data_IF_501049968883
#
_entry.id   IF_501049968883
#
_cell.length_a   1.000
_cell.length_b   1.000
_cell.length_c   1.000
_cell.angle_alpha   90.00
_cell.angle_beta   90.00
_cell.angle_gamma   90.00
#
_symmetry.space_group_name_H-M   'P 1'
#
loop_
_entity.id
_entity.type
_entity.pdbx_description
1 polymer ?
#
# COMPACT_ATOMS: atom_id res chain seq x y z
N UNK A 1 10.61 -2.29 26.18
CA UNK A 1 10.53 -3.43 25.77
C UNK A 1 11.54 -3.73 25.70
N UNK A 2 13.08 -3.86 25.26
CA UNK A 2 14.19 -4.76 25.25
C UNK A 2 14.63 -5.47 26.72
N UNK A 3 14.51 -4.52 27.93
CA UNK A 3 14.39 -4.78 28.97
C UNK A 3 13.65 -6.33 29.79
N UNK A 4 12.52 -6.07 28.67
CA UNK A 4 11.35 -7.54 28.95
C UNK A 4 11.66 -8.59 28.15
N UNK A 5 12.50 -8.23 26.63
CA UNK A 5 13.17 -9.59 26.55
C UNK A 5 14.08 -10.27 26.63
N UNK A 6 15.09 -9.13 27.23
CA UNK A 6 16.02 -9.84 28.60
C UNK A 6 15.69 -10.54 29.51
N UNK A 7 14.37 -10.38 29.91
CA UNK A 7 13.74 -10.89 31.20
C UNK A 7 13.12 -11.89 30.81
N UNK A 8 13.27 -12.45 29.54
CA UNK A 8 12.34 -13.85 29.02
C UNK A 8 10.55 -13.70 29.87
N UNK A 9 9.83 -12.43 30.00
CA UNK A 9 8.93 -11.77 30.82
C UNK A 9 7.89 -11.18 29.56
N UNK A 10 6.75 -12.98 28.58
CA UNK A 10 6.50 -12.59 27.57
C UNK A 10 5.24 -11.55 28.16
N UNK A 11 4.62 -11.96 29.08
CA UNK A 11 3.27 -11.36 29.71
C UNK A 11 3.99 -9.74 29.80
N UNK A 12 4.83 -9.28 30.22
CA UNK A 12 5.70 -8.06 30.77
C UNK A 12 6.06 -7.27 29.03
N UNK A 13 6.29 -8.28 28.51
CA UNK A 13 6.69 -7.73 27.56
C UNK A 13 5.75 -7.72 26.47
N UNK A 14 4.42 -7.85 26.81
CA UNK A 14 3.08 -7.85 25.58
C UNK A 14 2.45 -6.36 26.17
N UNK A 15 2.52 -6.11 27.43
CA UNK A 15 1.68 -5.05 28.18
C UNK A 15 2.93 -4.02 27.98
N UNK A 16 4.38 -4.29 27.46
CA UNK A 16 5.08 -3.01 27.05
C UNK A 16 5.32 -2.20 25.78
N UNK A 17 4.63 -3.85 24.75
CA UNK A 17 4.68 -3.29 23.34
C UNK A 17 3.20 -2.46 23.40
N UNK A 18 2.23 -2.66 24.13
CA UNK A 18 1.38 -2.12 23.71
C UNK A 18 1.28 -0.76 23.87
N UNK A 19 1.76 -0.77 25.12
CA UNK A 19 2.09 0.95 25.67
C UNK A 19 3.71 1.38 24.24
N UNK A 20 4.02 0.88 23.93
CA UNK A 20 5.51 1.46 22.92
C UNK A 20 4.51 2.12 21.70
N UNK A 21 3.64 0.72 21.19
CA UNK A 21 2.70 0.77 19.94
C UNK A 21 1.97 2.78 20.06
N UNK A 22 1.33 2.40 21.32
CA UNK A 22 0.64 3.83 21.57
C UNK A 22 1.75 4.92 21.56
N UNK A 23 2.79 5.37 22.23
CA UNK A 23 3.49 6.56 22.08
C UNK A 23 4.48 6.61 20.55
N UNK A 24 4.55 5.18 20.30
CA UNK A 24 4.85 5.43 18.67
C UNK A 24 3.73 5.75 17.35
N UNK A 25 2.79 5.28 17.50
CA UNK A 25 1.73 5.83 17.09
C UNK A 25 1.16 8.12 17.31
N UNK A 26 1.83 8.40 18.31
CA UNK A 26 1.69 9.34 18.90
C UNK A 26 3.07 10.16 18.14
N UNK A 27 3.82 9.91 17.45
CA UNK A 27 4.77 10.50 16.43
C UNK A 27 4.45 9.96 15.11
N UNK A 28 3.37 9.71 14.64
CA UNK A 28 3.36 9.11 13.36
C UNK A 28 3.58 8.21 12.95
N UNK A 29 4.27 7.08 13.48
CA UNK A 29 5.31 6.05 13.17
C UNK A 29 4.06 4.93 12.90
N UNK A 30 2.79 4.78 11.94
CA UNK A 30 2.02 3.81 11.84
C UNK A 30 1.85 2.66 11.70
N UNK A 31 3.08 2.27 11.27
CA UNK A 31 3.67 1.07 10.63
C UNK A 31 4.56 0.11 12.06
N UNK A 32 5.40 1.03 12.67
CA UNK A 32 5.92 0.75 13.62
C UNK A 32 5.01 0.36 14.98
N UNK A 33 4.03 1.06 15.04
CA UNK A 33 2.84 1.12 16.08
C UNK A 33 2.22 -0.36 15.37
N UNK A 34 1.80 -0.41 14.47
CA UNK A 34 0.90 -1.96 14.00
C UNK A 34 1.69 -2.90 14.19
N UNK A 35 3.21 -3.18 13.95
CA UNK A 35 4.08 -3.91 14.33
C UNK A 35 4.14 -4.24 15.70
N UNK A 36 4.49 -3.62 16.69
CA UNK A 36 4.38 -3.46 17.96
C UNK A 36 3.21 -4.13 18.60
N UNK A 37 1.86 -3.53 18.05
CA UNK A 37 0.62 -4.34 18.60
C UNK A 37 0.72 -5.69 18.24
N UNK A 38 0.96 -6.33 16.97
CA UNK A 38 0.74 -7.56 15.99
C UNK A 38 1.27 -8.63 17.37
N UNK A 39 2.77 -7.85 17.56
CA UNK A 39 3.58 -8.78 18.35
C UNK A 39 3.10 -9.10 19.83
N UNK A 40 2.15 -7.98 20.61
CA UNK A 40 1.29 -8.40 21.54
C UNK A 40 0.21 -8.78 21.77
N UNK A 41 -0.44 -8.44 20.47
CA UNK A 41 -1.13 -9.34 20.26
C UNK A 41 -1.24 -10.85 20.87
N UNK A 42 -0.22 -11.77 19.65
CA UNK A 42 -0.15 -13.31 19.52
C UNK A 42 0.39 -13.25 20.83
N UNK A 43 1.30 -12.57 21.66
CA UNK A 43 1.57 -12.94 23.04
C UNK A 43 0.42 -13.07 23.94
N UNK A 44 -0.74 -11.94 23.80
CA UNK A 44 -1.66 -12.18 24.64
C UNK A 44 -2.89 -13.44 24.04
N UNK A 45 -2.92 -13.74 22.98
CA UNK A 45 -3.60 -15.09 22.23
C UNK A 45 -2.93 -16.29 22.90
N UNK A 46 -1.77 -15.91 22.84
CA UNK A 46 -1.23 -17.60 23.48
C UNK A 46 -1.00 -17.53 24.99
N UNK A 47 -1.44 -16.40 26.23
CA UNK A 47 -1.71 -16.88 27.07
C UNK A 47 -3.28 -16.81 27.53
N UNK A 48 -4.45 -16.40 26.24
CA UNK A 48 -5.49 -16.30 26.66
C UNK A 48 -6.14 -15.57 27.38
N UNK A 49 -5.29 -14.02 27.18
CA UNK A 49 -5.77 -13.07 27.92
C UNK A 49 -6.34 -11.90 26.79
N UNK A 50 -7.98 -12.19 27.47
CA UNK A 50 -9.07 -11.60 26.49
C UNK A 50 -9.06 -10.08 26.89
N UNK A 51 -8.66 -9.17 27.92
CA UNK A 51 -8.15 -8.14 27.99
C UNK A 51 -7.13 -7.52 27.56
N UNK A 52 -5.95 -8.50 27.18
CA UNK A 52 -4.89 -7.42 26.21
C UNK A 52 -5.35 -7.78 25.19
N UNK A 53 -6.24 -8.87 24.34
CA UNK A 53 -6.51 -8.83 23.30
C UNK A 53 -7.44 -7.82 22.87
N UNK A 54 -8.79 -7.52 23.45
CA UNK A 54 -9.18 -6.74 23.35
C UNK A 54 -8.86 -4.99 23.13
N UNK A 55 -7.89 -4.79 24.25
CA UNK A 55 -7.46 -3.26 24.27
C UNK A 55 -6.38 -2.94 22.94
N UNK A 56 -5.63 -4.55 22.23
CA UNK A 56 -4.89 -4.29 21.12
C UNK A 56 -5.84 -3.91 20.00
N UNK A 57 -7.16 -4.86 19.99
CA UNK A 57 -8.01 -4.53 19.14
C UNK A 57 -8.73 -3.17 18.51
N UNK A 58 -8.77 -2.40 20.21
CA UNK A 58 -9.05 -1.04 19.68
C UNK A 58 -7.75 0.01 19.45
N UNK A 59 -6.94 -0.40 19.53
CA UNK A 59 -5.65 0.24 18.95
C UNK A 59 -5.65 0.25 17.32
N UNK A 60 -5.44 -1.02 17.04
CA UNK A 60 -5.69 -1.52 15.34
C UNK A 60 -6.98 -1.01 14.65
N UNK A 61 -7.65 -1.25 15.31
CA UNK A 61 -9.10 -0.34 14.62
C UNK A 61 -8.81 1.38 14.77
N UNK A 62 -8.60 1.89 15.52
CA UNK A 62 -8.29 3.54 15.57
C UNK A 62 -7.05 3.74 14.90
N UNK A 63 -6.18 2.65 14.67
CA UNK A 63 -4.90 3.07 13.24
C UNK A 63 -5.29 3.11 11.83
N UNK A 64 -6.14 1.98 11.65
CA UNK A 64 -7.18 1.69 11.00
C UNK A 64 -7.71 2.61 10.16
N UNK A 65 -8.62 3.65 11.13
CA UNK A 65 -9.29 4.74 11.10
C UNK A 65 -8.68 5.87 10.41
N UNK A 66 -7.13 6.02 10.91
CA UNK A 66 -6.10 7.21 10.49
C UNK A 66 -5.65 6.64 9.20
N UNK A 67 -5.96 4.90 8.95
CA UNK A 67 -5.03 4.86 7.54
C UNK A 67 -5.76 4.70 6.67
N UNK A 68 -6.91 5.32 6.20
CA UNK A 68 -7.95 5.17 5.45
C UNK A 68 -8.71 3.90 5.28
N UNK A 69 -8.89 2.98 6.38
CA UNK A 69 -9.16 2.05 6.17
C UNK A 69 -10.43 1.65 7.05
N UNK A 70 -11.37 2.21 6.82
CA UNK A 70 -12.84 2.48 7.36
C UNK A 70 -13.50 1.44 7.63
N UNK A 71 -13.82 0.43 7.21
CA UNK A 71 -14.55 -0.91 7.55
C UNK A 71 -13.53 -1.88 8.11
N UNK A 72 -12.63 -2.16 7.99
CA UNK A 72 -11.42 -3.14 9.02
C UNK A 72 -11.45 -1.88 10.21
N UNK A 73 -11.56 -0.84 10.22
CA UNK A 73 -11.96 0.08 11.73
C UNK A 73 -12.88 -0.66 12.62
N UNK A 74 -13.87 -0.52 11.70
CA UNK A 74 -15.45 -0.77 12.46
C UNK A 74 -16.01 -1.87 12.63
N UNK A 75 -14.68 -3.02 11.70
CA UNK A 75 -14.96 -4.66 12.19
C UNK A 75 -14.11 -4.93 12.93
N UNK A 76 -12.72 -4.43 13.26
CA UNK A 76 -11.97 -4.57 14.65
C UNK A 76 -12.72 -3.88 16.03
N UNK A 77 -13.26 -2.42 15.75
CA UNK A 77 -13.95 -2.08 16.90
C UNK A 77 -15.17 -2.99 17.15
N UNK A 78 -15.90 -3.60 16.76
CA UNK A 78 -16.80 -4.68 16.36
C UNK A 78 -16.76 -5.45 17.47
N UNK A 79 -15.42 -6.22 16.82
CA UNK A 79 -14.81 -7.62 17.21
C UNK A 79 -14.28 -7.40 18.80
N UNK A 80 -13.64 -6.18 18.88
CA UNK A 80 -13.19 -5.60 20.70
C UNK A 80 -14.23 -5.71 21.37
N UNK A 81 -15.62 -4.91 20.75
CA UNK A 81 -16.66 -4.61 21.49
C UNK A 81 -17.62 -5.95 22.31
N UNK A 82 -17.42 -6.83 21.31
CA UNK A 82 -18.21 -8.42 21.71
C UNK A 82 -17.18 -8.70 22.87
N UNK A 83 -16.18 -9.11 22.65
CA UNK A 83 -15.13 -9.11 23.65
C UNK A 83 -15.36 -8.71 25.11
N UNK A 84 -15.99 -7.41 25.08
CA UNK A 84 -16.70 -6.99 26.40
C UNK A 84 -17.61 -7.03 26.59
N UNK A 85 -18.53 -7.77 26.10
CA UNK A 85 -19.97 -8.01 25.83
C UNK A 85 -20.50 -6.40 26.09
N UNK A 86 -20.19 -5.52 25.76
CA UNK A 86 -20.75 -3.98 25.55
C UNK A 86 -21.78 -4.51 24.00
N UNK A 87 -22.62 -3.07 24.20
CA UNK A 87 -24.32 -3.42 23.61
C UNK A 87 -23.74 -2.36 22.19
N UNK A 88 -24.59 -2.55 21.29
CA UNK A 88 -24.42 -1.30 20.02
C UNK A 88 -24.22 -0.40 20.26
N UNK A 89 -24.70 0.50 21.52
CA UNK A 89 -24.97 2.23 21.39
C UNK A 89 -23.71 2.36 22.09
N UNK A 90 -23.03 1.52 22.72
CA UNK A 90 -21.47 1.72 23.32
C UNK A 90 -20.32 1.53 22.03
N UNK A 91 -20.59 1.16 21.14
CA UNK A 91 -19.50 1.27 19.73
C UNK A 91 -19.71 2.17 18.82
N UNK A 92 -21.09 2.67 19.14
CA UNK A 92 -21.37 4.07 18.37
C UNK A 92 -20.35 5.35 18.95
N UNK A 93 -20.79 5.34 20.56
CA UNK A 93 -19.98 6.32 21.27
C UNK A 93 -18.56 5.88 20.92
N UNK A 94 -17.74 4.33 21.26
CA UNK A 94 -16.45 4.83 20.85
C UNK A 94 -15.79 5.17 19.56
N UNK A 95 -16.92 5.02 18.59
CA UNK A 95 -16.71 5.25 17.09
C UNK A 95 -17.14 6.69 16.92
N UNK A 96 -17.66 7.42 17.77
CA UNK A 96 -17.68 8.77 18.14
C UNK A 96 -17.34 10.01 18.96
N UNK A 97 -16.00 9.82 19.92
CA UNK A 97 -15.80 10.13 21.40
C UNK A 97 -14.10 9.57 21.34
N UNK A 98 -13.50 10.23 21.16
CA UNK A 98 -12.57 11.66 21.93
C UNK A 98 -11.28 12.05 21.09
N UNK A 99 -11.03 13.11 20.02
CA UNK A 99 -9.70 13.98 20.31
C UNK A 99 -9.11 13.91 18.46
N UNK A 100 -9.85 13.10 17.43
CA UNK A 100 -9.18 13.02 16.14
C UNK A 100 -10.50 13.93 15.53
N UNK A 101 -9.66 14.81 14.39
CA UNK A 101 -11.02 15.14 13.47
C UNK A 101 -11.69 14.76 13.05
N UNK A 102 -13.56 14.89 12.70
CA UNK A 102 -13.99 13.94 12.01
C UNK A 102 -13.71 13.61 10.53
N UNK A 103 -12.92 12.78 10.00
CA UNK A 103 -12.43 12.59 8.78
C UNK A 103 -13.87 11.94 8.48
N UNK A 104 -14.96 12.41 7.52
CA UNK A 104 -16.22 11.98 6.77
C UNK A 104 -15.74 10.61 6.04
N UNK A 105 -15.93 9.71 6.59
CA UNK A 105 -14.99 8.44 5.50
C UNK A 105 -16.15 7.76 4.77
N UNK A 106 -15.19 7.80 3.19
CA UNK A 106 -16.70 7.67 2.10
C UNK A 106 -17.66 6.22 2.30
N UNK A 107 -18.90 5.97 3.40
CA UNK A 107 -18.98 4.48 3.59
C UNK A 107 -20.42 4.88 3.35
N UNK A 108 -21.28 4.35 3.11
CA UNK A 108 -22.68 3.82 2.34
C UNK A 108 -23.45 3.42 4.00
N UNK A 109 -23.95 3.46 4.69
CA UNK A 109 -24.93 2.97 6.02
C UNK A 109 -24.67 1.46 6.12
N UNK A 110 -24.98 0.84 4.43
CA UNK A 110 -25.04 -0.38 4.21
C UNK A 110 -23.55 -0.89 4.58
N UNK A 111 -22.47 -0.24 4.01
CA UNK A 111 -21.23 -1.03 4.82
C UNK A 111 -20.58 -0.84 5.58
N UNK A 112 -21.60 0.51 6.57
CA UNK A 112 -20.87 0.26 7.88
C UNK A 112 -21.91 -0.58 8.43
N UNK A 113 -23.22 -1.19 8.54
CA UNK A 113 -23.45 -2.35 8.72
C UNK A 113 -23.17 -3.11 8.43
N UNK A 114 -22.70 -3.77 7.34
CA UNK A 114 -22.02 -4.94 7.09
C UNK A 114 -20.51 -5.28 7.67
N UNK A 115 -19.69 -4.49 7.51
CA UNK A 115 -18.82 -4.23 8.41
C UNK A 115 -18.77 -4.62 9.84
N UNK A 116 -19.51 -4.22 10.99
CA UNK A 116 -20.43 -3.88 11.82
C UNK A 116 -20.54 -5.83 12.19
N UNK A 117 -21.06 -5.95 11.42
CA UNK A 117 -22.09 -7.89 11.48
C UNK A 117 -20.71 -8.49 11.12
N UNK A 118 -19.94 -8.30 10.43
CA UNK A 118 -18.91 -9.31 10.31
C UNK A 118 -18.06 -8.72 11.76
N UNK A 119 -17.72 -8.12 12.10
CA UNK A 119 -17.07 -8.17 13.48
C UNK A 119 -17.57 -8.98 14.88
N UNK A 120 -19.01 -8.58 14.71
CA UNK A 120 -19.52 -9.15 15.95
C UNK A 120 -19.74 -10.41 15.71
N UNK A 121 -19.81 -11.15 14.78
CA UNK A 121 -19.62 -12.37 13.95
C UNK A 121 -18.50 -13.22 14.32
N UNK A 122 -17.38 -12.68 14.65
CA UNK A 122 -16.09 -13.00 14.94
C UNK A 122 -15.83 -13.93 15.97
N UNK A 123 -15.23 -14.93 15.95
CA UNK A 123 -14.81 -15.50 17.10
C UNK A 123 -13.70 -15.24 17.71
N UNK A 124 -13.10 -15.05 18.94
CA UNK A 124 -11.74 -14.66 19.45
C UNK A 124 -10.90 -14.75 18.67
N UNK A 125 -10.31 -16.00 17.99
CA UNK A 125 -9.62 -16.71 17.16
C UNK A 125 -9.90 -15.91 15.94
N UNK A 126 -10.32 -15.80 15.28
CA UNK A 126 -10.71 -14.72 14.46
C UNK A 126 -10.68 -13.63 14.06
N UNK A 127 -11.10 -12.72 14.76
CA UNK A 127 -10.80 -11.81 15.43
C UNK A 127 -9.16 -11.29 15.31
N UNK A 128 -8.39 -12.16 16.16
CA UNK A 128 -7.08 -12.09 16.29
C UNK A 128 -5.99 -12.48 14.63
N UNK A 129 -6.81 -13.71 14.48
CA UNK A 129 -6.13 -14.00 12.70
C UNK A 129 -6.59 -12.50 12.13
N UNK A 130 -7.73 -11.66 11.97
CA UNK A 130 -8.07 -10.71 11.13
C UNK A 130 -7.18 -9.68 11.73
N UNK A 131 -6.49 -8.78 12.81
CA UNK A 131 -6.18 -8.73 12.94
C UNK A 131 -4.50 -7.86 13.06
N UNK A 132 -3.76 -9.64 13.19
CA UNK A 132 -2.74 -10.11 12.77
C UNK A 132 -2.24 -9.88 11.36
N UNK A 133 -3.56 -10.02 10.23
CA UNK A 133 -3.75 -10.31 8.79
C UNK A 133 -3.15 -8.72 8.69
N UNK A 134 -2.65 -8.43 7.58
CA UNK A 134 -2.13 -7.11 7.08
C UNK A 134 -3.50 -6.97 5.84
N UNK A 135 -4.13 -5.83 6.53
CA UNK A 135 -5.05 -5.12 5.58
C UNK A 135 -6.01 -5.82 5.05
N UNK A 136 -7.47 -5.34 5.08
CA UNK A 136 -8.77 -5.48 5.08
C UNK A 136 -9.60 -6.95 4.27
N UNK A 137 -10.60 -6.68 4.99
CA UNK A 137 -11.61 -8.27 4.55
C UNK A 137 -12.08 -7.82 3.23
N UNK A 138 -11.92 -6.39 2.53
CA UNK A 138 -12.40 -6.53 1.47
C UNK A 138 -11.11 -6.52 0.54
N UNK A 139 -9.99 -6.84 1.25
CA UNK A 139 -8.85 -6.92 0.35
C UNK A 139 -7.32 -8.12 0.12
N UNK A 140 -8.37 -9.10 1.31
CA UNK A 140 -8.05 -10.48 1.25
C UNK A 140 -7.73 -11.00 0.21
N UNK A 141 -6.48 -11.76 -0.31
CA UNK A 141 -5.93 -12.06 -1.45
C UNK A 141 -5.83 -11.17 -2.76
N UNK A 142 -5.97 -9.99 -2.55
CA UNK A 142 -5.80 -8.73 -3.98
C UNK A 142 -3.85 -8.60 -3.48
N UNK A 143 -3.36 -7.49 -4.34
CA UNK A 143 -2.02 -7.56 -4.75
C UNK A 143 -1.88 -6.19 -4.42
N UNK A 144 -1.18 -5.87 -3.51
CA UNK A 144 -0.28 -4.66 -3.12
C UNK A 144 0.99 -4.85 -3.80
N UNK A 145 0.97 -3.44 -4.71
CA UNK A 145 1.84 -3.25 -5.53
C UNK A 145 2.84 -1.98 -5.76
N UNK A 146 4.52 -2.22 -5.89
CA UNK A 146 5.25 -1.24 -5.34
C UNK A 146 5.83 -0.85 -6.79
N UNK A 147 5.93 0.07 -7.65
CA UNK A 147 6.17 0.35 -8.67
C UNK A 147 7.73 1.73 -9.19
N UNK A 148 7.21 2.50 -8.13
CA UNK A 148 7.95 3.27 -7.75
C UNK A 148 9.11 3.58 -7.39
N UNK A 149 10.02 2.69 -8.32
CA UNK A 149 11.43 1.84 -7.76
C UNK A 149 11.03 0.66 -8.58
N UNK A 150 11.81 -0.08 -7.25
CA UNK A 150 11.72 -1.52 -8.05
C UNK A 150 10.67 -1.83 -7.75
N UNK A 151 10.17 -3.08 -8.58
CA UNK A 151 9.12 -3.49 -8.95
C UNK A 151 8.95 -4.62 -7.63
N UNK A 152 7.95 -4.66 -6.58
CA UNK A 152 7.66 -5.45 -5.33
C UNK A 152 6.23 -5.75 -5.99
N UNK A 153 5.59 -7.37 -5.86
CA UNK A 153 4.62 -7.26 -5.96
C UNK A 153 4.23 -7.89 -4.48
N UNK A 154 3.23 -7.91 -3.71
CA UNK A 154 2.65 -8.99 -2.50
C UNK A 154 1.26 -8.84 -2.37
N UNK A 155 0.99 -10.22 -1.66
CA UNK A 155 -0.07 -10.59 -1.92
C UNK A 155 -0.50 -11.00 0.15
N UNK A 156 -0.87 -10.44 0.59
CA UNK A 156 -1.20 -10.92 2.45
C UNK A 156 -0.17 -10.87 3.12
N UNK A 157 0.61 -10.55 2.98
CA UNK A 157 2.05 -9.74 3.08
C UNK A 157 3.00 -10.53 2.61
N UNK A 158 3.14 -11.41 1.52
CA UNK A 158 4.08 -11.97 1.62
C UNK A 158 4.22 -11.74 -0.38
N UNK A 159 5.89 -11.31 -0.63
CA UNK A 159 6.04 -11.11 -1.77
C UNK A 159 5.87 -12.38 -2.61
N UNK A 160 5.60 -11.96 -3.84
CA UNK A 160 5.70 -12.72 -5.38
C UNK A 160 7.05 -12.86 -5.77
N UNK A 161 7.69 -13.56 -5.36
CA UNK A 161 8.92 -14.51 -6.43
C UNK A 161 8.93 -15.09 -7.29
N UNK A 162 7.89 -16.07 -7.36
CA UNK A 162 8.11 -16.91 -8.36
C UNK A 162 7.04 -16.88 -9.78
N UNK A 163 7.17 -16.05 -10.43
CA UNK A 163 6.44 -15.14 -11.22
C UNK A 163 5.55 -16.39 -12.29
N UNK A 164 6.41 -17.23 -12.65
CA UNK A 164 6.09 -18.52 -13.52
C UNK A 164 5.44 -19.54 -13.17
N UNK A 165 5.37 -19.78 -11.82
CA UNK A 165 5.05 -20.93 -11.08
C UNK A 165 5.78 -21.76 -11.69
N UNK A 166 5.28 -23.42 -11.41
CA UNK A 166 6.52 -24.84 -12.11
C UNK A 166 6.96 -24.80 -13.40
N UNK A 167 5.44 -23.88 -14.55
CA UNK A 167 5.55 -24.14 -15.74
C UNK A 167 6.05 -22.96 -16.37
N UNK A 168 7.06 -21.72 -15.94
CA UNK A 168 7.64 -20.88 -16.87
C UNK A 168 8.22 -20.45 -16.08
N UNK A 169 9.41 -19.16 -16.98
CA UNK A 169 10.40 -18.35 -15.86
C UNK A 169 9.64 -17.65 -15.64
N UNK A 170 10.44 -17.15 -14.07
CA UNK A 170 10.22 -16.10 -13.90
C UNK A 170 10.32 -14.67 -13.87
N UNK A 171 11.16 -14.79 -15.00
CA UNK A 171 11.31 -13.13 -15.53
C UNK A 171 10.33 -12.89 -16.55
N UNK A 172 10.21 -13.35 -17.84
CA UNK A 172 9.37 -13.48 -18.49
C UNK A 172 7.98 -12.84 -17.77
N UNK A 173 7.23 -13.87 -16.47
CA UNK A 173 6.43 -14.05 -16.18
C UNK A 173 6.08 -12.22 -15.93
N UNK A 174 6.99 -12.01 -15.01
CA UNK A 174 7.05 -10.55 -14.35
C UNK A 174 7.56 -9.39 -15.16
N UNK A 175 7.95 -9.63 -16.21
CA UNK A 175 7.76 -8.75 -17.45
C UNK A 175 6.40 -8.46 -17.91
N UNK A 176 5.67 -9.59 -18.26
CA UNK A 176 4.37 -9.94 -18.54
C UNK A 176 3.39 -9.47 -17.55
N UNK A 177 3.91 -9.18 -16.45
CA UNK A 177 2.61 -8.82 -15.06
C UNK A 177 3.13 -7.31 -15.26
N UNK A 178 4.51 -6.66 -15.49
CA UNK A 178 4.35 -5.03 -15.52
C UNK A 178 4.17 -4.69 -16.46
N UNK A 179 4.08 -5.40 -17.72
CA UNK A 179 3.55 -4.76 -19.24
C UNK A 179 2.18 -4.59 -19.00
N UNK A 180 1.41 -5.64 -18.36
CA UNK A 180 0.01 -5.56 -18.33
C UNK A 180 -0.50 -4.26 -17.33
N UNK A 181 0.12 -4.25 -16.20
CA UNK A 181 -0.07 -3.34 -15.19
C UNK A 181 -0.30 -1.98 -15.84
N UNK A 182 1.39 -1.57 -16.33
CA UNK A 182 1.44 -0.13 -17.00
C UNK A 182 0.49 0.15 -18.09
N UNK A 183 0.08 -1.17 -18.96
CA UNK A 183 -1.24 -0.60 -19.96
C UNK A 183 -2.41 -0.44 -19.57
N UNK A 184 -2.65 -1.18 -18.45
CA UNK A 184 -4.20 -1.09 -17.50
C UNK A 184 -5.30 -1.53 -18.68
N UNK A 185 -6.23 -0.34 -18.98
CA UNK A 185 -7.07 -0.80 -19.60
C UNK A 185 -6.84 -1.18 -21.41
N UNK A 186 -5.68 -0.23 -21.83
CA UNK A 186 -5.18 -0.30 -23.11
C UNK A 186 -4.96 -1.63 -23.51
N UNK A 187 -4.18 -2.63 -22.01
CA UNK A 187 -4.15 -3.67 -22.64
C UNK A 187 -3.13 -3.97 -23.85
N UNK A 188 -2.33 -5.35 -23.88
CA UNK A 188 -1.35 -5.91 -24.12
C UNK A 188 -1.82 -6.55 -25.32
N UNK A 189 -1.12 -6.41 -26.38
CA UNK A 189 -0.93 -7.26 -27.49
C UNK A 189 -0.47 -8.53 -28.04
N UNK A 190 -0.70 -9.37 -28.26
CA UNK A 190 0.36 -10.64 -28.08
C UNK A 190 1.67 -10.65 -28.94
N UNK A 191 1.48 -9.65 -29.94
CA UNK A 191 2.17 -9.55 -30.95
C UNK A 191 3.75 -8.38 -30.17
N UNK A 192 3.13 -7.57 -29.81
CA UNK A 192 4.02 -6.85 -28.90
C UNK A 192 4.45 -7.68 -27.52
N UNK A 193 3.90 -8.70 -26.72
CA UNK A 193 4.74 -8.92 -26.19
C UNK A 193 5.61 -10.06 -26.26
N UNK A 194 5.26 -11.18 -27.60
CA UNK A 194 6.54 -11.62 -27.86
C UNK A 194 7.47 -11.50 -28.12
N UNK A 195 7.23 -9.95 -29.34
CA UNK A 195 8.31 -9.44 -29.86
C UNK A 195 9.12 -8.46 -28.72
N UNK A 196 9.03 -8.09 -27.42
CA UNK A 196 9.33 -7.58 -26.46
C UNK A 196 10.24 -8.72 -25.53
N UNK A 197 9.55 -10.04 -25.76
CA UNK A 197 10.49 -11.15 -24.82
C UNK A 197 10.87 -11.90 -25.03
N UNK A 198 10.72 -12.45 -26.39
CA UNK A 198 11.52 -13.35 -27.44
C UNK A 198 11.97 -12.95 -28.48
N UNK A 199 12.25 -11.89 -28.59
CA UNK A 199 12.82 -11.75 -30.00
C UNK A 199 13.77 -12.69 -30.89
N UNK A 200 14.31 -13.44 -30.53
CA UNK A 200 14.82 -14.13 -31.39
C UNK A 200 13.99 -15.54 -31.36
N UNK A 201 12.75 -15.60 -30.94
CA UNK A 201 12.26 -17.07 -31.40
C UNK A 201 11.26 -16.68 -33.00
N UNK A 202 11.21 -17.74 -33.43
CA UNK A 202 10.33 -18.11 -34.72
C UNK A 202 9.09 -17.92 -33.79
N UNK A 203 7.76 -17.50 -34.83
CA UNK A 203 6.44 -16.90 -34.87
C UNK A 203 6.02 -17.80 -33.57
N UNK A 204 6.16 -18.95 -34.43
CA UNK A 204 5.42 -20.07 -33.79
C UNK A 204 6.21 -20.90 -32.08
N UNK A 205 6.99 -20.85 -31.69
CA UNK A 205 7.67 -20.90 -30.64
C UNK A 205 7.62 -20.08 -29.73
N UNK A 206 7.92 -18.63 -30.25
CA UNK A 206 7.07 -17.44 -28.86
C UNK A 206 5.42 -17.76 -28.45
N UNK A 207 4.71 -18.12 -29.88
CA UNK A 207 3.43 -18.41 -29.42
C UNK A 207 3.24 -19.21 -28.71
N UNK A 208 3.64 -20.06 -28.67
CA UNK A 208 4.18 -21.48 -27.26
C UNK A 208 4.54 -20.47 -25.98
N UNK A 209 5.51 -19.67 -26.00
CA UNK A 209 6.28 -19.81 -24.53
C UNK A 209 5.35 -18.03 -24.13
N UNK A 210 4.60 -17.81 -24.77
CA UNK A 210 4.01 -16.35 -24.52
C UNK A 210 2.69 -17.25 -23.54
N UNK A 211 1.99 -18.33 -24.39
CA UNK A 211 0.68 -18.56 -23.73
C UNK A 211 0.99 -19.91 -22.67
N UNK A 212 2.44 -20.75 -22.52
CA UNK A 212 2.57 -20.73 -21.58
C UNK A 212 3.25 -20.23 -20.37
N UNK A 213 3.66 -19.22 -20.28
CA UNK A 213 4.24 -17.98 -19.17
C UNK A 213 2.65 -17.80 -19.00
N UNK A 214 1.99 -16.51 -19.78
CA UNK A 214 0.89 -16.28 -19.03
C UNK A 214 0.14 -17.51 -18.22
N UNK A 215 0.28 -18.84 -19.00
CA UNK A 215 -0.49 -20.00 -17.72
C UNK A 215 0.02 -20.04 -16.50
N UNK A 216 1.00 -19.88 -16.68
CA UNK A 216 1.87 -20.12 -15.24
C UNK A 216 2.14 -18.77 -14.26
N UNK A 217 1.84 -17.58 -15.00
CA UNK A 217 1.43 -15.89 -14.21
C UNK A 217 -0.24 -16.10 -13.77
N UNK A 218 -1.01 -16.94 -14.57
CA UNK A 218 -2.85 -16.86 -14.30
C UNK A 218 -3.00 -17.60 -13.18
N UNK A 219 -1.87 -18.58 -12.89
CA UNK A 219 -2.46 -19.72 -11.80
C UNK A 219 -1.37 -18.97 -10.43
N UNK A 220 -0.09 -18.42 -10.53
CA UNK A 220 -0.10 -17.53 -9.27
C UNK A 220 -0.88 -16.81 -8.62
N UNK A 221 -1.09 -15.84 -9.97
CA UNK A 221 -2.14 -14.65 -9.88
C UNK A 221 -3.12 -14.82 -8.93
N UNK A 222 -3.77 -16.63 -9.44
CA UNK A 222 -5.31 -16.90 -8.73
C UNK A 222 -4.93 -17.75 -7.76
N UNK A 223 -3.75 -18.20 -7.25
CA UNK A 223 -3.86 -19.34 -6.23
C UNK A 223 -4.02 -18.85 -4.92
N UNK A 224 -4.59 -17.56 -4.26
CA UNK A 224 -4.98 -17.46 -3.20
C UNK A 224 -6.24 -16.36 -3.35
N UNK A 225 -6.73 -16.18 -3.98
CA UNK A 225 -7.93 -15.01 -4.40
C UNK A 225 -9.22 -15.77 -5.01
N UNK A 226 -10.66 -15.81 -4.74
CA UNK A 226 -11.60 -15.82 -5.06
C UNK A 226 -11.61 -14.75 -6.51
N UNK A 227 -11.05 -13.90 -7.00
CA UNK A 227 -11.27 -13.67 -8.25
C UNK A 227 -10.66 -14.10 -9.13
N UNK A 228 -11.41 -14.72 -10.23
CA UNK A 228 -11.65 -15.17 -11.65
C UNK A 228 -10.69 -14.31 -12.21
N UNK A 229 -9.97 -15.03 -13.43
CA UNK A 229 -9.98 -14.40 -14.87
C UNK A 229 -8.98 -13.59 -14.70
N UNK A 230 -8.05 -13.72 -13.64
CA UNK A 230 -6.76 -13.02 -12.93
C UNK A 230 -6.34 -11.87 -14.45
N UNK A 231 -6.44 -12.58 -15.71
CA UNK A 231 -5.59 -11.86 -16.72
C UNK A 231 -6.84 -12.35 -17.77
N UNK A 232 -7.36 -11.29 -18.59
CA UNK A 232 -8.49 -11.46 -19.29
C UNK A 232 -8.05 -10.89 -20.63
N UNK A 233 -9.08 -11.59 -21.76
CA UNK A 233 -8.52 -11.71 -23.15
C UNK A 233 -9.85 -11.23 -24.09
N UNK A 234 -9.74 -10.03 -24.55
CA UNK A 234 -10.56 -9.46 -24.89
C UNK A 234 -10.61 -8.57 -26.40
N UNK A 235 -10.90 -8.73 -27.59
CA UNK A 235 -10.52 -7.90 -28.64
C UNK A 235 -9.17 -7.91 -29.57
N UNK A 236 -7.99 -9.05 -28.98
CA UNK A 236 -7.10 -9.50 -29.30
C UNK A 236 -6.10 -9.00 -28.09
N UNK A 237 -6.66 -8.20 -26.80
CA UNK A 237 -5.81 -7.60 -25.85
C UNK A 237 -5.48 -8.49 -24.75
N UNK A 238 -4.64 -8.73 -24.30
CA UNK A 238 -4.77 -8.79 -22.72
C UNK A 238 -4.60 -7.77 -21.94
N UNK A 239 -5.54 -8.18 -20.28
CA UNK A 239 -5.56 -7.46 -19.44
C UNK A 239 -5.67 -7.97 -18.08
N UNK A 240 -4.62 -6.95 -17.40
CA UNK A 240 -4.77 -7.33 -16.11
C UNK A 240 -6.39 -7.49 -15.61
N UNK A 241 -6.97 -7.78 -14.69
CA UNK A 241 -7.82 -7.98 -13.84
C UNK A 241 -7.90 -7.30 -13.01
N UNK A 242 -8.44 -5.39 -13.11
CA UNK A 242 -8.30 -4.43 -12.07
C UNK A 242 -8.91 -4.62 -10.47
N UNK A 243 -9.70 -5.66 -10.72
CA UNK A 243 -10.00 -6.25 -8.77
C UNK A 243 -8.89 -6.89 -8.59
N UNK A 244 -8.24 -7.17 -9.10
CA UNK A 244 -6.74 -8.06 -8.38
C UNK A 244 -6.11 -6.71 -7.76
N UNK A 245 -5.81 -5.39 -8.46
CA UNK A 245 -5.22 -4.77 -7.62
C UNK A 245 -6.25 -3.70 -6.15
N UNK A 246 -5.84 -4.17 -4.83
CA UNK A 246 -5.87 -3.70 -3.60
C UNK A 246 -5.60 -2.40 -3.64
N UNK A 247 -4.11 -2.26 -3.77
CA UNK A 247 -3.12 -1.27 -3.70
C UNK A 247 -1.86 -1.02 -4.77
N UNK A 248 -1.66 0.51 -5.05
CA UNK A 248 -0.87 0.66 -5.85
C UNK A 248 0.44 2.03 -5.26
N UNK A 249 1.36 1.95 -5.07
CA UNK A 249 2.19 3.38 -5.26
C UNK A 249 1.95 4.25 -5.81
N UNK A 250 1.79 4.16 -6.82
CA UNK A 250 1.36 5.00 -8.26
C UNK A 250 0.16 5.69 -7.94
N UNK A 251 -0.72 4.89 -8.00
CA UNK A 251 -2.04 5.10 -7.31
C UNK A 251 -2.12 6.22 -6.20
N UNK A 252 -1.44 5.17 -5.40
CA UNK A 252 -1.65 6.22 -3.77
C UNK A 252 -0.71 7.77 -3.76
N UNK A 253 0.55 7.58 -5.26
CA UNK A 253 1.39 8.91 -5.31
C UNK A 253 0.43 9.86 -6.06
N UNK A 254 -0.18 9.55 -7.09
CA UNK A 254 -1.22 10.46 -7.74
C UNK A 254 -2.63 11.00 -6.98
N UNK A 255 -3.21 10.21 -5.94
CA UNK A 255 -4.05 10.71 -5.26
C UNK A 255 -3.23 11.63 -4.18
N UNK A 256 -2.56 11.73 -3.58
CA UNK A 256 -1.63 12.12 -2.78
C UNK A 256 -1.87 14.00 -3.35
N UNK A 257 -1.06 13.37 -4.23
CA UNK A 257 -0.96 15.01 -5.06
C UNK A 257 -2.51 15.85 -5.50
N UNK A 258 -3.23 14.75 -6.12
CA UNK A 258 -4.78 15.78 -6.20
C UNK A 258 -5.19 15.92 -4.96
N UNK A 259 -5.13 15.12 -3.59
CA UNK A 259 -5.56 15.63 -2.44
C UNK A 259 -4.92 16.84 -1.93
N UNK A 260 -3.89 17.02 -2.18
CA UNK A 260 -2.66 18.44 -2.43
C UNK A 260 -3.14 19.63 -2.59
N UNK A 261 -3.88 19.66 -3.86
CA UNK A 261 -4.14 20.28 -5.48
C UNK A 261 -5.76 20.86 -4.26
N UNK A 262 -6.09 20.56 -3.58
CA UNK A 262 -7.78 20.08 -3.16
C UNK A 262 -7.75 21.40 -1.92
N UNK A 263 -6.50 21.25 -1.07
CA UNK A 263 -6.24 21.38 0.48
C UNK A 263 -5.32 23.07 0.25
N UNK A 264 -5.78 23.73 1.50
CA UNK A 264 -4.86 24.94 1.32
C UNK A 264 -3.32 24.87 1.43
N UNK A 265 -2.83 25.87 1.32
CA UNK A 265 -1.53 25.90 1.37
C UNK A 265 -0.48 25.27 2.77
N UNK A 266 -1.32 25.02 3.99
CA UNK A 266 -0.97 24.94 5.17
C UNK A 266 -0.96 23.66 5.41
N UNK A 267 -2.02 22.92 4.80
CA UNK A 267 -2.56 22.04 5.00
C UNK A 267 -2.09 20.61 4.06
N UNK A 268 -1.87 21.61 2.45
CA UNK A 268 -1.15 20.54 1.77
C UNK A 268 0.71 19.88 1.68
N UNK A 269 1.17 19.97 2.97
CA UNK A 269 2.21 19.57 2.66
C UNK A 269 2.47 18.10 3.48
N UNK A 270 1.75 17.90 4.26
CA UNK A 270 1.51 16.56 4.46
C UNK A 270 1.12 15.46 3.45
N UNK A 271 0.36 15.42 2.25
CA UNK A 271 -0.12 14.89 1.31
C UNK A 271 1.05 14.83 0.42
N UNK A 272 1.69 16.29 0.08
CA UNK A 272 2.46 16.48 -0.21
C UNK A 272 4.15 15.44 -0.01
N UNK A 273 4.35 15.24 0.84
CA UNK A 273 5.32 14.86 1.45
C UNK A 273 5.02 12.94 1.83
N UNK A 274 4.11 12.87 1.90
CA UNK A 274 3.07 11.06 1.94
C UNK A 274 3.65 10.92 0.30
N UNK A 275 3.11 11.64 -0.90
CA UNK A 275 3.41 11.28 -2.16
C UNK A 275 5.36 11.13 -2.64
N UNK A 276 5.72 12.29 -1.64
CA UNK A 276 7.57 12.44 -1.88
C UNK A 276 7.67 10.80 -0.89
N UNK A 277 7.15 10.53 -0.47
CA UNK A 277 7.79 9.30 0.57
C UNK A 277 7.37 7.55 -0.36
N UNK A 278 6.37 8.00 -1.07
CA UNK A 278 5.79 6.75 -1.76
C UNK A 278 6.72 6.95 -3.31
N UNK A 279 7.23 7.91 -4.08
CA UNK A 279 8.61 7.74 -4.73
C UNK A 279 9.54 7.43 -4.80
N UNK A 280 10.43 6.50 -4.54
CA UNK A 280 11.50 5.79 -4.18
C UNK A 280 12.73 5.78 -5.41
N UNK A 281 12.16 5.92 -6.91
CA UNK A 281 12.89 5.95 -7.86
C UNK A 281 12.18 5.61 -9.44
N UNK A 282 13.17 5.44 -10.35
CA UNK A 282 12.36 5.44 -11.95
C UNK A 282 11.53 4.33 -11.75
N UNK A 283 10.29 4.77 -12.36
CA UNK A 283 9.38 3.42 -12.82
C UNK A 283 9.64 1.94 -13.05
N UNK A 284 9.12 1.24 -12.53
CA UNK A 284 9.73 -0.41 -12.35
C UNK A 284 11.12 -0.52 -13.13
N UNK A 285 12.28 0.38 -11.75
CA UNK A 285 13.52 -0.09 -12.24
C UNK A 285 13.79 -1.48 -11.75
N UNK A 286 14.91 -1.75 -12.74
CA UNK A 286 15.54 -3.50 -12.14
C UNK A 286 14.34 -4.48 -12.57
N UNK A 287 13.26 -4.26 -13.35
CA UNK A 287 12.36 -4.77 -14.14
C UNK A 287 12.81 -5.31 -15.30
N UNK A 288 12.74 -6.83 -15.45
CA UNK A 288 13.59 -7.29 -16.54
C UNK A 288 12.81 -7.02 -17.63
N UNK A 289 13.46 -7.27 -18.94
CA UNK A 289 12.56 -7.17 -20.42
C UNK A 289 12.03 -5.96 -20.16
N UNK A 290 10.97 -5.79 -19.61
CA UNK A 290 9.89 -4.76 -19.51
C UNK A 290 10.61 -3.19 -19.39
N UNK A 291 10.74 -3.28 -17.86
CA UNK A 291 11.65 -2.11 -17.42
C UNK A 291 13.11 -1.47 -18.56
N UNK A 292 13.44 -2.67 -19.23
CA UNK A 292 14.53 -2.41 -20.05
C UNK A 292 13.77 -1.51 -21.64
N UNK A 293 12.66 -1.67 -21.83
CA UNK A 293 12.19 -1.24 -22.99
C UNK A 293 11.78 0.01 -23.27
N UNK A 294 11.76 0.42 -24.20
CA UNK A 294 11.39 1.71 -25.10
C UNK A 294 9.64 1.99 -24.67
N UNK A 295 8.90 0.95 -24.25
CA UNK A 295 7.85 1.22 -23.80
C UNK A 295 7.56 1.69 -22.31
N UNK A 296 8.37 1.72 -21.31
CA UNK A 296 8.52 2.33 -20.06
C UNK A 296 8.38 3.52 -20.09
N UNK A 297 9.66 4.05 -21.12
CA UNK A 297 10.26 5.72 -21.10
C UNK A 297 9.11 6.70 -21.04
N UNK A 298 7.97 6.56 -21.67
CA UNK A 298 6.75 7.72 -21.93
C UNK A 298 6.36 7.91 -20.14
N UNK A 299 5.73 6.45 -19.65
CA UNK A 299 5.66 6.36 -18.17
C UNK A 299 6.74 6.81 -17.56
N UNK A 300 7.66 6.99 -17.53
CA UNK A 300 9.28 7.23 -16.31
C UNK A 300 9.38 8.75 -16.47
N UNK A 301 8.92 9.40 -17.58
CA UNK A 301 9.18 10.49 -17.97
C UNK A 301 8.25 11.58 -17.58
N UNK A 302 6.53 11.01 -17.95
CA UNK A 302 5.01 11.52 -16.56
C UNK A 302 5.66 11.31 -15.45
N UNK A 303 5.91 10.31 -15.12
CA UNK A 303 6.04 10.63 -13.43
C UNK A 303 7.43 11.46 -13.04
N UNK A 304 8.54 11.42 -13.46
CA UNK A 304 9.31 12.13 -13.13
C UNK A 304 9.30 13.51 -12.81
N UNK A 305 8.45 13.98 -14.22
CA UNK A 305 7.94 15.35 -14.01
C UNK A 305 7.55 15.87 -12.96
N UNK A 306 6.21 14.51 -12.99
CA UNK A 306 5.33 15.21 -11.92
C UNK A 306 5.93 14.96 -10.09
N UNK A 307 6.89 13.89 -10.17
CA UNK A 307 7.51 14.45 -8.90
C UNK A 307 8.66 15.35 -8.72
N UNK A 308 9.25 15.98 -9.60
CA UNK A 308 9.98 17.17 -9.81
C UNK A 308 8.75 18.52 -9.36
N UNK A 309 8.04 18.60 -9.81
CA UNK A 309 7.15 19.62 -9.92
C UNK A 309 6.30 19.71 -8.52
N UNK A 310 6.20 18.36 -7.76
CA UNK A 310 5.45 18.15 -6.41
C UNK A 310 7.04 18.78 -5.71
N UNK A 311 8.05 18.11 -5.99
CA UNK A 311 9.23 19.17 -4.88
C UNK A 311 9.62 20.20 -4.95
N UNK A 312 9.15 20.68 -6.05
CA UNK A 312 9.66 22.00 -6.02
C UNK A 312 8.36 23.03 -5.51
N UNK A 313 7.21 22.38 -5.47
CA UNK A 313 5.81 23.39 -5.08
C UNK A 313 6.29 22.70 -3.27
N UNK A 314 6.47 21.58 -2.81
CA UNK A 314 7.16 21.65 -1.77
C UNK A 314 8.01 22.26 -0.95
N UNK A 315 8.97 22.45 -1.84
CA UNK A 315 10.08 24.08 -1.49
C UNK A 315 9.58 24.96 -1.46
N UNK A 316 8.63 25.65 -2.52
CA UNK A 316 7.77 26.90 -2.63
C UNK A 316 7.01 27.07 -1.03
N UNK A 317 6.02 25.80 -0.83
CA UNK A 317 5.49 25.70 0.60
C UNK A 317 6.24 25.74 1.88
N UNK A 318 7.59 25.23 1.82
CA UNK A 318 7.98 25.10 3.34
C UNK A 318 8.62 26.77 3.32
N UNK A 319 9.28 27.54 2.24
CA UNK A 319 9.77 28.84 2.09
C UNK A 319 8.52 29.71 2.05
N UNK A 320 7.41 29.69 1.77
CA UNK A 320 5.96 30.41 2.56
C UNK A 320 6.44 30.29 4.06
N UNK A 321 6.39 28.90 4.74
CA UNK A 321 6.38 28.81 6.25
C UNK A 321 7.32 29.30 6.77
N UNK A 322 8.18 29.88 6.41
CA UNK A 322 9.66 30.53 6.89
C UNK A 322 10.83 29.19 7.17
N UNK A 323 10.44 28.07 6.62
CA UNK A 323 11.31 26.47 7.60
C UNK A 323 12.39 26.58 5.92
N UNK A 324 13.65 27.59 5.54
CA UNK A 324 14.50 27.85 4.86
C UNK A 324 15.16 26.51 4.43
N UNK A 325 15.39 25.65 6.10
CA UNK A 325 15.67 24.30 5.78
C UNK A 325 15.13 23.20 4.86
N UNK A 326 14.22 22.91 5.23
CA UNK A 326 13.21 22.45 4.45
C UNK A 326 13.60 22.69 3.42
N UNK A 327 12.53 23.86 2.88
CA UNK A 327 12.82 24.11 1.76
C UNK A 327 14.00 24.30 0.60
N UNK A 328 14.97 24.32 1.19
CA UNK A 328 16.21 24.13 0.47
C UNK A 328 17.13 22.62 0.05
N UNK A 329 16.56 21.54 1.48
CA UNK A 329 16.54 20.08 1.20
C UNK A 329 15.77 20.10 -0.02
N UNK A 330 14.08 20.26 -0.62
CA UNK A 330 12.85 20.12 -1.26
C UNK A 330 13.81 20.34 -2.61
N UNK A 331 14.37 21.30 -2.70
CA UNK A 331 14.95 22.31 -4.20
C UNK A 331 16.25 21.21 -4.40
N UNK A 332 17.12 21.68 -3.78
CA UNK A 332 17.94 20.08 -4.17
C UNK A 332 18.26 18.67 -4.23
N UNK A 333 16.81 18.13 -4.09
CA UNK A 333 16.40 17.05 -4.05
C UNK A 333 15.32 17.41 -5.50
N UNK A 334 14.83 18.27 -5.93
CA UNK A 334 14.55 18.56 -6.99
C UNK A 334 15.18 18.85 -8.53
N UNK A 335 16.52 19.62 -7.57
CA UNK A 335 17.85 19.12 -8.64
C UNK A 335 18.62 18.19 -9.18
N UNK A 336 18.46 17.24 -8.26
CA UNK A 336 18.77 15.35 -8.72
C UNK A 336 18.32 15.41 -9.55
N UNK A 337 17.26 15.24 -9.36
CA UNK A 337 15.91 14.72 -10.41
C UNK A 337 16.54 15.46 -11.71
N UNK A 338 16.26 16.99 -11.45
CA UNK A 338 16.25 17.22 -13.04
C UNK A 338 17.61 18.91 -12.90
N UNK A 339 18.94 18.49 -12.59
CA UNK A 339 19.63 19.81 -12.97
C UNK A 339 19.27 21.30 -13.71
N UNK A 340 18.69 21.45 -14.46
CA UNK A 340 18.40 22.20 -14.91
C UNK A 340 16.55 22.87 -14.33
N UNK A 341 16.60 22.95 -13.48
CA UNK A 341 15.28 23.17 -13.27
C UNK A 341 15.43 24.64 -12.77
N UNK A 342 14.71 25.29 -13.49
CA UNK A 342 15.08 26.67 -13.34
C UNK A 342 14.24 27.44 -11.97
N UNK A 343 13.18 26.87 -12.01
CA UNK A 343 12.42 27.17 -10.40
C UNK A 343 13.25 26.05 -9.26
N UNK A 344 13.52 25.68 -9.24
CA UNK A 344 14.57 25.23 -7.80
C UNK A 344 15.54 25.91 -8.39
N UNK A 345 16.32 26.08 -9.09
CA UNK A 345 17.50 27.25 -8.73
C UNK A 345 17.01 28.66 -8.22
N UNK A 346 15.98 29.18 -9.02
CA UNK A 346 15.59 30.24 -8.35
C UNK A 346 15.42 30.10 -6.67
N UNK A 347 14.50 29.05 -6.51
CA UNK A 347 13.84 28.77 -5.17
C UNK A 347 15.20 28.98 -4.32
N UNK A 348 15.96 27.92 -4.18
CA UNK A 348 17.41 28.06 -3.23
C UNK A 348 17.93 29.55 -3.32
N UNK A 349 18.18 30.24 -4.44
CA UNK A 349 18.38 31.67 -4.75
C UNK A 349 17.68 32.71 -3.97
N UNK A 350 16.80 32.39 -3.69
CA UNK A 350 15.66 33.18 -2.52
C UNK A 350 16.25 32.94 -1.69
N UNK A 351 16.45 31.66 -0.85
CA UNK A 351 17.10 31.15 0.55
C UNK A 351 18.08 32.02 1.08
N UNK A 352 18.88 32.40 0.43
CA UNK A 352 20.35 33.03 0.62
C UNK A 352 21.58 32.66 -0.07
#
# INVERSE_FOLDING_TARGET
VERFRTLDDPFGLAWALTQHGLAVAHLDDAERAAADWREALTIFASAEDVSGIETVLVHLARLSSASHQPQRAITLAAAAARLRGLSQTAISEMAHDRGSRQVELPLTPEEVESARLAGDAMSTAEAIEYAIGIEGTDDAGRLRIRTLGRMQVERDGRIIAHWGGDKAGSRQAQAIFAFLFDRANRGVGKDEATELLWPDLAIRRADLAFHRTLGGLRSVLQASTSIRDAITHENGRYRLNPKLIGWSDIDAFEEQIDVAATLPAGEAIEPMEEARRLYLGDFLDDCPFYGDSAYVEEQRASLRQRFEDLLVALGDRYAELGDSGAAAARYRQALSVNPDNERAVAGIDRLG
#
